data_IF_837099229910
#
_entry.id   IF_837099229910
#
_cell.length_a   1.000
_cell.length_b   1.000
_cell.length_c   1.000
_cell.angle_alpha   90.00
_cell.angle_beta   90.00
_cell.angle_gamma   90.00
#
_symmetry.space_group_name_H-M   'P 1'
#
loop_
_entity.id
_entity.type
_entity.pdbx_description
1 polymer ?
#
# COMPACT_ATOMS: atom_id res chain seq x y z
N UNK A 1 85.11 35.02 35.41
CA UNK A 1 83.59 34.08 35.26
C UNK A 1 84.10 32.64 34.58
N UNK A 2 83.65 31.73 34.89
CA UNK A 2 84.20 30.09 34.20
C UNK A 2 83.21 30.15 33.27
N UNK A 3 84.36 29.73 32.59
CA UNK A 3 83.22 29.35 30.95
C UNK A 3 82.92 28.04 31.35
N UNK A 4 81.55 27.73 30.98
CA UNK A 4 81.35 26.66 31.13
C UNK A 4 81.72 25.62 30.09
N UNK A 5 82.79 24.79 30.15
CA UNK A 5 83.38 23.80 28.54
C UNK A 5 82.32 22.65 28.69
N UNK A 6 81.23 22.70 27.54
CA UNK A 6 79.97 21.64 27.46
C UNK A 6 81.14 20.50 27.09
N UNK A 7 81.39 19.15 27.81
CA UNK A 7 81.93 18.14 27.10
C UNK A 7 80.81 17.34 26.05
N UNK A 8 80.96 17.62 25.24
CA UNK A 8 81.04 17.07 23.59
C UNK A 8 81.81 15.90 23.67
N UNK A 9 81.53 14.89 24.62
CA UNK A 9 82.26 13.54 24.22
C UNK A 9 82.18 13.05 22.79
N UNK A 10 82.87 12.28 21.81
CA UNK A 10 83.33 12.44 20.48
C UNK A 10 82.79 10.98 20.80
N UNK A 11 81.39 10.87 19.64
CA UNK A 11 80.60 10.01 19.75
C UNK A 11 81.04 9.06 18.61
N UNK A 12 81.95 7.48 18.85
CA UNK A 12 82.83 6.77 17.92
C UNK A 12 81.62 6.54 16.97
N UNK A 13 82.73 6.73 15.55
CA UNK A 13 81.78 6.20 14.03
C UNK A 13 80.86 4.81 14.52
N UNK A 14 81.50 3.70 15.20
CA UNK A 14 81.41 2.31 15.60
C UNK A 14 79.87 2.75 16.22
N UNK A 15 79.52 3.77 17.12
CA UNK A 15 78.62 3.49 17.77
C UNK A 15 77.40 4.25 17.31
N UNK A 16 77.17 5.61 16.06
CA UNK A 16 76.71 5.87 15.39
C UNK A 16 76.36 4.62 14.48
N UNK A 17 76.77 3.76 14.22
CA UNK A 17 76.48 2.53 12.73
C UNK A 17 75.87 1.78 13.28
N UNK A 18 76.05 1.95 14.65
CA UNK A 18 75.52 0.51 15.71
C UNK A 18 73.64 1.01 15.95
N UNK A 19 73.95 2.44 15.95
CA UNK A 19 72.83 2.86 16.58
C UNK A 19 71.60 3.37 14.90
N UNK A 20 72.23 3.20 14.30
CA UNK A 20 71.99 3.44 12.49
C UNK A 20 71.38 2.08 12.47
N UNK A 21 71.72 1.33 12.55
CA UNK A 21 71.35 -0.51 12.14
C UNK A 21 70.27 -0.89 13.23
N UNK A 22 70.72 -0.02 14.25
CA UNK A 22 69.40 -0.47 15.59
C UNK A 22 67.61 0.49 14.97
N UNK A 23 68.01 1.83 14.49
CA UNK A 23 66.98 2.22 13.83
C UNK A 23 66.25 2.06 13.15
N UNK A 24 67.13 1.27 11.69
CA UNK A 24 66.83 0.64 10.58
C UNK A 24 65.91 -0.73 11.44
N UNK A 25 66.43 -1.40 11.71
CA UNK A 25 65.99 -2.20 12.83
C UNK A 25 64.35 -2.40 12.76
N UNK A 26 64.37 -1.60 13.62
CA UNK A 26 62.92 -0.49 14.47
C UNK A 26 61.89 0.18 13.33
N UNK A 27 62.80 0.66 12.41
CA UNK A 27 61.64 1.44 11.49
C UNK A 27 60.76 0.19 10.49
N UNK A 28 61.80 -1.07 10.30
CA UNK A 28 61.18 -2.31 9.39
C UNK A 28 60.04 -2.56 10.58
N UNK A 29 60.44 -3.10 11.58
CA UNK A 29 59.53 -3.70 12.23
C UNK A 29 58.07 -2.34 12.55
N UNK A 30 58.50 -1.64 12.57
CA UNK A 30 56.89 -0.56 12.52
C UNK A 30 56.31 -0.50 10.98
N UNK A 31 57.17 -0.52 10.37
CA UNK A 31 56.47 -0.84 8.77
C UNK A 31 55.59 -2.19 8.32
N UNK A 32 56.43 -3.22 9.10
CA UNK A 32 55.86 -4.39 8.67
C UNK A 32 54.70 -4.47 9.54
N UNK A 33 54.82 -3.80 10.96
CA UNK A 33 53.38 -3.48 11.81
C UNK A 33 52.10 -2.62 11.46
N UNK A 34 52.30 -2.33 10.55
CA UNK A 34 51.60 -1.09 9.50
C UNK A 34 50.89 -1.15 9.19
N UNK A 35 51.78 -2.09 8.16
CA UNK A 35 51.37 -3.12 6.90
C UNK A 35 50.23 -4.23 7.56
N UNK A 36 50.71 -4.93 8.30
CA UNK A 36 49.75 -5.81 9.02
C UNK A 36 48.12 -5.30 9.17
N UNK A 37 48.72 -3.75 10.00
CA UNK A 37 47.40 -3.36 10.74
C UNK A 37 46.24 -2.73 9.74
N UNK A 38 46.96 -2.62 8.58
CA UNK A 38 46.25 -1.57 7.21
C UNK A 38 45.39 -3.02 6.69
N UNK A 39 46.01 -4.44 7.12
CA UNK A 39 45.74 -5.35 5.90
C UNK A 39 44.63 -5.86 6.71
N UNK A 40 44.49 -5.67 7.81
CA UNK A 40 43.34 -6.33 8.74
C UNK A 40 42.23 -5.44 8.79
N UNK A 41 42.72 -3.87 8.77
CA UNK A 41 41.85 -2.97 8.65
C UNK A 41 40.83 -3.60 7.12
N UNK A 42 41.70 -3.31 5.98
CA UNK A 42 41.05 -3.80 4.93
C UNK A 42 39.91 -4.70 5.08
N UNK A 43 40.12 -5.97 5.49
CA UNK A 43 39.79 -6.94 5.83
C UNK A 43 38.53 -6.75 6.44
N UNK A 44 38.41 -5.94 7.54
CA UNK A 44 37.15 -5.84 8.01
C UNK A 44 35.87 -4.71 7.48
N UNK A 45 36.65 -3.93 6.32
CA UNK A 45 35.89 -3.00 6.13
C UNK A 45 35.14 -3.92 4.51
N UNK A 46 36.14 -4.43 3.68
CA UNK A 46 35.24 -5.43 3.02
C UNK A 46 33.75 -6.50 3.05
N UNK A 47 34.65 -6.99 4.53
CA UNK A 47 33.26 -7.93 5.42
C UNK A 47 32.40 -6.61 6.09
N UNK A 48 32.59 -5.92 6.31
CA UNK A 48 31.33 -4.36 6.46
C UNK A 48 30.25 -4.59 5.29
N UNK A 49 31.24 -4.46 4.36
CA UNK A 49 30.48 -3.63 3.00
C UNK A 49 29.89 -5.14 2.75
N UNK A 50 30.24 -6.15 2.63
CA UNK A 50 29.46 -7.22 2.37
C UNK A 50 28.40 -7.52 3.21
N UNK A 51 28.49 -7.31 4.73
CA UNK A 51 26.98 -7.49 5.31
C UNK A 51 26.19 -6.44 5.33
N UNK A 52 26.64 -5.62 4.89
CA UNK A 52 25.82 -4.21 4.76
C UNK A 52 24.72 -4.53 2.92
N UNK A 53 25.53 -5.06 2.43
CA UNK A 53 25.09 -5.73 1.43
C UNK A 53 23.67 -6.49 1.18
N UNK A 54 24.13 -7.63 1.88
CA UNK A 54 23.51 -8.39 2.57
C UNK A 54 22.36 -8.07 3.35
N UNK A 55 22.22 -7.15 4.32
CA UNK A 55 21.48 -6.44 4.99
C UNK A 55 20.18 -5.99 4.36
N UNK A 56 20.87 -5.25 3.37
CA UNK A 56 20.23 -4.65 2.01
C UNK A 56 19.15 -5.57 1.35
N UNK A 57 19.53 -6.78 0.48
CA UNK A 57 19.40 -7.99 0.27
C UNK A 57 17.81 -8.54 0.97
N UNK A 58 18.07 -8.89 2.41
CA UNK A 58 17.31 -9.64 3.40
C UNK A 58 15.92 -8.88 3.50
N UNK A 59 16.43 -7.32 3.91
CA UNK A 59 15.53 -6.30 4.16
C UNK A 59 14.50 -6.02 2.87
N UNK A 60 14.72 -6.30 1.38
CA UNK A 60 14.00 -6.25 0.22
C UNK A 60 13.24 -7.42 0.27
N UNK A 61 13.79 -8.50 0.74
CA UNK A 61 12.89 -9.71 0.80
C UNK A 61 12.19 -9.52 1.74
N UNK A 62 12.10 -9.28 2.66
CA UNK A 62 11.39 -9.21 3.77
C UNK A 62 10.06 -8.11 3.29
N UNK A 63 10.80 -6.94 2.73
CA UNK A 63 9.74 -5.95 2.19
C UNK A 63 8.87 -6.38 0.73
N UNK A 64 9.33 -7.50 0.33
CA UNK A 64 8.60 -7.96 -0.50
C UNK A 64 7.75 -8.84 -0.05
N UNK A 65 7.74 -10.09 0.63
CA UNK A 65 7.04 -11.08 1.32
C UNK A 65 6.30 -10.39 2.09
N UNK A 66 6.35 -9.13 2.80
CA UNK A 66 5.14 -8.21 3.38
C UNK A 66 4.05 -7.95 2.57
N UNK A 67 4.14 -7.20 1.65
CA UNK A 67 3.50 -6.97 -0.02
C UNK A 67 2.66 -7.68 -0.52
N UNK A 68 3.38 -8.93 -1.00
CA UNK A 68 2.83 -9.50 -1.01
C UNK A 68 1.75 -10.65 -0.10
N UNK A 69 1.62 -10.49 1.39
CA UNK A 69 0.99 -10.83 2.61
C UNK A 69 -0.38 -9.66 2.15
N UNK A 70 0.16 -8.51 2.11
CA UNK A 70 -1.30 -7.71 1.54
C UNK A 70 -1.73 -8.05 0.07
N UNK A 71 -1.16 -8.22 -0.95
CA UNK A 71 -1.57 -8.55 -1.95
C UNK A 71 -2.71 -9.53 -1.39
N UNK A 72 -2.05 -11.03 -1.14
CA UNK A 72 -2.92 -12.21 -0.81
C UNK A 72 -4.46 -11.79 0.41
N UNK A 73 -4.59 -10.79 1.13
CA UNK A 73 -5.28 -10.07 1.66
C UNK A 73 -6.17 -9.31 0.50
N UNK A 74 -5.81 -8.49 -0.54
CA UNK A 74 -6.78 -8.12 -1.16
C UNK A 74 -7.35 -8.64 -1.79
N UNK A 75 -6.66 -9.88 -2.28
CA UNK A 75 -7.65 -11.47 -3.41
C UNK A 75 -8.04 -11.58 -2.72
N UNK A 76 -8.16 -11.90 -1.44
CA UNK A 76 -9.44 -12.78 -0.56
C UNK A 76 -10.49 -11.55 -0.03
N UNK A 77 -10.62 -10.85 -0.09
CA UNK A 77 -12.05 -9.51 0.10
C UNK A 77 -11.95 -9.76 -1.52
N UNK A 78 -11.72 -9.06 -2.64
CA UNK A 78 -11.73 -9.53 -3.76
C UNK A 78 -13.02 -10.81 -4.11
N UNK A 79 -12.11 -11.74 -3.56
CA UNK A 79 -12.95 -12.99 -3.89
C UNK A 79 -14.44 -13.37 -3.30
N UNK A 80 -14.82 -12.36 -2.26
CA UNK A 80 -15.74 -11.75 -1.56
C UNK A 80 -16.54 -10.81 -2.54
N UNK A 81 -15.57 -9.84 -2.74
CA UNK A 81 -16.46 -8.53 -3.46
C UNK A 81 -15.30 -8.06 -4.67
N UNK A 82 -15.78 -8.77 -5.45
CA UNK A 82 -15.17 -8.75 -7.00
C UNK A 82 -15.01 -7.06 -7.05
N UNK A 83 -13.95 -6.93 -7.79
CA UNK A 83 -13.62 -5.47 -8.12
C UNK A 83 -12.78 -4.84 -6.59
N UNK A 84 -12.80 -5.03 -5.99
CA UNK A 84 -12.06 -4.80 -4.26
C UNK A 84 -10.40 -4.17 -4.94
N UNK A 85 -9.82 -5.57 -5.75
CA UNK A 85 -8.38 -5.37 -5.77
C UNK A 85 -8.12 -3.74 -6.77
N UNK A 86 -8.96 -3.52 -7.70
CA UNK A 86 -8.54 -2.61 -8.80
C UNK A 86 -8.95 -0.83 -7.79
N UNK A 87 -10.07 -1.69 -7.22
CA UNK A 87 -10.84 -0.21 -6.25
C UNK A 87 -9.64 0.54 -5.16
N UNK A 88 -9.08 -0.51 -4.52
CA UNK A 88 -8.16 -0.49 -3.17
C UNK A 88 -6.89 0.05 -3.84
N UNK A 89 -6.26 -0.58 -5.07
CA UNK A 89 -5.16 0.00 -5.61
C UNK A 89 -5.41 1.45 -6.12
N UNK A 90 -6.33 1.93 -6.66
CA UNK A 90 -6.87 3.07 -7.25
C UNK A 90 -6.61 4.11 -5.95
N UNK A 91 -7.28 3.65 -4.90
CA UNK A 91 -7.69 4.23 -3.79
C UNK A 91 -6.24 4.93 -2.70
N UNK A 92 -5.34 3.85 -2.77
CA UNK A 92 -4.13 3.31 -2.38
C UNK A 92 -3.13 4.72 -3.38
N UNK A 93 -2.90 4.64 -4.10
CA UNK A 93 -1.81 5.01 -5.02
C UNK A 93 -2.42 7.10 -5.60
N UNK A 94 -4.18 7.25 -5.24
CA UNK A 94 -4.46 8.54 -5.12
C UNK A 94 -3.65 8.66 -3.87
N UNK A 95 -4.55 8.12 -2.67
CA UNK A 95 -3.77 8.34 -1.09
C UNK A 95 -2.33 8.85 -0.82
N UNK A 96 -1.69 7.69 -1.72
CA UNK A 96 -0.22 7.74 -1.22
C UNK A 96 0.35 9.28 -1.96
N UNK A 97 0.00 9.60 -2.92
CA UNK A 97 -0.03 10.74 -4.30
C UNK A 97 0.14 12.32 -3.52
N UNK A 98 -0.99 11.96 -2.52
CA UNK A 98 -1.59 13.06 -2.16
C UNK A 98 -0.56 13.42 -0.36
N UNK A 99 -0.89 11.76 0.15
CA UNK A 99 0.02 12.16 1.36
C UNK A 99 1.50 12.82 1.26
N UNK A 100 2.05 12.26 -0.01
CA UNK A 100 3.16 12.48 -0.58
C UNK A 100 3.53 14.54 -0.82
N UNK A 101 2.30 14.65 -1.02
CA UNK A 101 2.43 16.29 -1.85
C UNK A 101 2.22 17.38 -0.76
N UNK A 102 1.32 16.74 0.19
CA UNK A 102 1.40 17.35 1.56
C UNK A 102 2.59 17.24 2.71
N UNK A 103 3.89 16.69 1.71
CA UNK A 103 5.12 16.81 2.96
C UNK A 103 4.82 15.78 4.26
N UNK A 104 4.21 14.55 3.90
CA UNK A 104 4.14 14.02 5.15
C UNK A 104 5.66 13.08 4.90
N UNK A 105 5.64 12.32 6.18
CA UNK A 105 7.02 11.86 6.19
C UNK A 105 6.87 10.50 5.55
N UNK A 106 7.99 10.01 4.83
CA UNK A 106 7.42 8.44 4.14
C UNK A 106 6.88 7.32 4.34
N UNK A 107 7.44 7.28 5.84
CA UNK A 107 7.11 6.18 6.93
C UNK A 107 5.36 6.31 7.59
N UNK A 108 4.85 7.69 7.49
CA UNK A 108 3.03 7.97 7.26
C UNK A 108 2.47 7.58 6.09
N UNK A 109 3.28 8.36 5.17
CA UNK A 109 3.07 7.64 3.39
C UNK A 109 2.46 6.16 3.09
N UNK A 110 3.70 5.45 3.84
CA UNK A 110 3.24 4.10 3.81
C UNK A 110 2.08 3.29 4.55
N UNK A 111 2.27 3.89 5.73
CA UNK A 111 0.75 3.44 6.78
C UNK A 111 -0.24 3.68 5.72
N UNK A 112 -0.46 5.21 5.63
CA UNK A 112 -1.69 5.69 4.40
C UNK A 112 -2.13 4.57 3.48
N UNK A 113 -0.91 4.19 2.53
CA UNK A 113 -0.71 3.30 1.57
C UNK A 113 -1.56 1.99 1.88
N UNK A 114 -0.62 1.17 2.69
CA UNK A 114 -0.90 0.08 3.10
C UNK A 114 -2.28 0.22 3.65
N UNK A 115 -2.84 0.83 4.60
CA UNK A 115 -4.30 1.29 5.30
C UNK A 115 -5.26 1.60 4.02
N UNK A 116 -4.84 1.98 2.89
CA UNK A 116 -5.75 2.45 2.04
C UNK A 116 -5.61 0.54 1.22
N UNK A 117 -5.17 0.03 1.06
CA UNK A 117 -4.95 -1.23 0.12
C UNK A 117 -5.81 -2.82 1.28
N UNK A 118 -6.03 -2.08 2.29
CA UNK A 118 -6.93 -3.21 3.22
C UNK A 118 -8.10 -2.78 3.97
N UNK A 119 -8.11 -1.64 3.77
CA UNK A 119 -8.92 -0.76 4.22
C UNK A 119 -10.74 -1.47 4.48
N UNK A 120 -11.04 -2.30 3.57
CA UNK A 120 -12.16 -3.31 3.81
C UNK A 120 -12.10 -4.58 4.95
N UNK A 121 -11.03 -4.63 4.98
CA UNK A 121 -11.01 -5.95 5.60
C UNK A 121 -11.74 -6.60 6.65
N UNK A 122 -12.20 -5.57 7.15
CA UNK A 122 -13.26 -6.08 8.46
C UNK A 122 -14.43 -6.43 7.55
N UNK A 123 -14.90 -6.46 6.07
CA UNK A 123 -15.74 -7.34 5.65
C UNK A 123 -15.53 -8.50 5.84
N UNK A 124 -14.29 -9.27 5.92
CA UNK A 124 -14.00 -10.53 5.85
C UNK A 124 -15.03 -11.27 7.39
N UNK A 125 -15.06 -10.29 7.73
CA UNK A 125 -16.06 -11.11 9.36
C UNK A 125 -17.51 -10.98 9.28
N UNK A 126 -17.86 -10.51 7.82
CA UNK A 126 -19.48 -10.51 7.65
C UNK A 126 -20.03 -11.51 6.88
N UNK A 127 -20.94 -12.40 7.39
CA UNK A 127 -21.34 -13.21 6.64
C UNK A 127 -21.96 -12.80 5.02
N UNK A 128 -21.53 -13.25 3.95
CA UNK A 128 -22.48 -13.79 2.60
C UNK A 128 -23.70 -13.01 2.47
N UNK A 129 -24.25 -14.02 3.33
CA UNK A 129 -26.06 -13.43 3.20
C UNK A 129 -26.53 -12.22 3.52
N UNK A 130 -25.64 -11.53 4.48
CA UNK A 130 -25.58 -10.06 5.03
C UNK A 130 -24.59 -8.82 3.99
N UNK A 131 -23.67 -8.96 3.59
CA UNK A 131 -22.56 -8.38 2.60
C UNK A 131 -23.42 -8.36 1.04
N UNK A 132 -24.30 -9.48 0.78
CA UNK A 132 -24.93 -8.92 -0.57
C UNK A 132 -26.24 -8.70 -0.54
N UNK A 133 -26.93 -8.53 0.59
CA UNK A 133 -27.97 -8.43 0.87
C UNK A 133 -28.49 -6.57 0.63
N UNK A 134 -29.17 -6.82 -0.50
CA UNK A 134 -29.54 -5.25 -0.59
C UNK A 134 -29.76 -4.38 0.66
N UNK A 135 -29.71 -3.30 0.82
CA UNK A 135 -29.63 -2.49 1.88
C UNK A 135 -30.85 -2.04 2.18
N UNK A 136 -31.51 -1.89 1.37
CA UNK A 136 -33.20 -1.77 1.80
C UNK A 136 -33.53 -3.16 2.41
N UNK A 137 -32.81 -4.35 2.33
CA UNK A 137 -34.07 -5.29 3.21
C UNK A 137 -32.57 -5.53 3.84
N UNK A 138 -31.61 -5.56 4.63
CA UNK A 138 -30.72 -5.26 5.97
C UNK A 138 -32.08 -4.92 7.00
N UNK A 139 -32.33 -5.63 8.18
CA UNK A 139 -32.48 -5.09 9.26
C UNK A 139 -31.75 -4.30 10.21
N UNK A 140 -31.96 -3.39 10.82
CA UNK A 140 -30.89 -2.55 11.66
C UNK A 140 -30.20 -3.54 12.83
N UNK A 141 -29.83 -4.42 12.88
CA UNK A 141 -28.46 -5.03 13.21
C UNK A 141 -27.51 -5.62 11.67
N UNK A 142 -28.18 -6.13 10.98
CA UNK A 142 -27.41 -6.47 9.84
C UNK A 142 -26.77 -5.12 9.03
N UNK A 143 -27.35 -3.88 9.53
CA UNK A 143 -26.71 -2.54 8.48
C UNK A 143 -25.69 -2.11 9.48
N UNK A 144 -26.08 -2.23 11.26
CA UNK A 144 -24.70 -2.20 12.61
C UNK A 144 -23.77 -3.12 12.28
N UNK A 145 -24.34 -4.38 11.69
CA UNK A 145 -23.04 -4.98 11.63
C UNK A 145 -21.90 -4.69 10.38
N UNK A 146 -22.80 -4.57 9.02
CA UNK A 146 -22.19 -3.77 7.68
C UNK A 146 -21.63 -2.74 7.41
N UNK A 147 -22.16 -1.55 8.37
CA UNK A 147 -21.71 -0.06 8.84
C UNK A 147 -20.27 -0.31 9.76
N UNK A 148 -20.22 -1.29 10.60
CA UNK A 148 -19.17 -1.77 11.63
C UNK A 148 -18.06 -2.09 11.12
N UNK A 149 -17.48 -2.10 9.46
CA UNK A 149 -16.25 -3.76 9.48
C UNK A 149 -15.36 -2.83 9.29
N UNK A 150 -15.18 -1.15 9.37
CA UNK A 150 -14.01 -0.43 9.72
C UNK A 150 -13.36 -0.69 10.89
N UNK A 151 -14.42 -0.94 11.90
CA UNK A 151 -14.19 -1.37 13.89
C UNK A 151 -13.72 -2.73 13.86
N UNK A 152 -14.41 -3.33 12.93
CA UNK A 152 -13.89 -5.21 12.81
C UNK A 152 -12.66 -4.94 12.31
N UNK A 153 -12.28 -4.11 11.14
CA UNK A 153 -11.47 -4.33 10.60
C UNK A 153 -10.10 -3.56 11.55
N UNK A 154 -10.26 -2.87 11.93
CA UNK A 154 -9.17 -2.07 13.34
C UNK A 154 -8.95 -3.51 14.00
N UNK A 155 -9.58 -3.49 14.75
CA UNK A 155 -9.50 -4.69 15.71
C UNK A 155 -8.76 -5.54 15.18
N UNK A 156 -8.99 -6.27 14.31
CA UNK A 156 -7.99 -7.37 13.91
C UNK A 156 -6.77 -6.95 13.64
N UNK A 157 -6.55 -5.62 13.36
CA UNK A 157 -5.26 -4.95 12.90
C UNK A 157 -4.16 -5.07 14.16
N UNK A 158 -5.17 -4.14 14.98
CA UNK A 158 -4.49 -4.04 16.48
C UNK A 158 -3.70 -5.09 17.13
N UNK A 159 -4.11 -6.43 17.21
CA UNK A 159 -3.34 -7.76 17.05
C UNK A 159 -1.55 -7.86 16.96
N UNK A 160 -1.70 -6.91 15.82
CA UNK A 160 -0.26 -6.70 14.61
C UNK A 160 0.13 -5.10 15.59
N UNK A 161 1.46 -5.68 16.30
CA UNK A 161 1.81 -4.33 16.80
C UNK A 161 2.40 -3.02 15.85
N UNK A 162 3.01 -3.96 14.65
CA UNK A 162 3.20 -2.65 13.17
C UNK A 162 2.15 -2.46 13.03
N UNK A 163 1.18 -3.01 13.06
CA UNK A 163 -0.48 -2.27 12.29
C UNK A 163 -1.06 -1.11 13.12
N UNK A 164 -0.99 -0.91 14.31
CA UNK A 164 -1.69 -0.11 15.20
C UNK A 164 -2.07 1.33 14.43
N UNK A 165 -1.04 1.93 13.88
CA UNK A 165 -1.21 3.06 13.45
C UNK A 165 -2.33 3.32 12.47
N UNK A 166 -2.35 1.98 11.60
CA UNK A 166 -2.85 1.52 10.30
C UNK A 166 -4.24 1.19 10.46
N UNK A 167 -4.71 0.63 11.67
CA UNK A 167 -5.47 0.19 12.54
C UNK A 167 -6.74 1.35 12.93
N UNK A 168 -5.68 2.27 13.36
CA UNK A 168 -6.31 3.52 13.81
C UNK A 168 -6.91 4.53 12.89
N UNK A 169 -6.13 4.22 11.61
CA UNK A 169 -6.22 5.46 10.09
C UNK A 169 -7.46 4.16 9.98
N UNK A 170 -8.11 3.34 9.74
CA UNK A 170 -8.52 2.23 8.96
C UNK A 170 -10.15 2.17 9.77
N UNK A 171 -10.18 2.51 11.29
CA UNK A 171 -11.32 2.69 12.81
C UNK A 171 -12.30 4.10 11.63
N UNK A 172 -11.23 5.05 11.86
CA UNK A 172 -12.08 6.58 11.77
C UNK A 172 -12.10 6.77 9.95
N UNK A 173 -12.31 5.63 9.05
CA UNK A 173 -12.84 5.92 7.77
C UNK A 173 -14.15 6.33 7.67
N UNK A 174 -15.23 6.01 8.64
CA UNK A 174 -16.31 6.49 9.43
C UNK A 174 -16.79 7.54 9.32
N UNK A 175 -15.67 8.11 10.06
CA UNK A 175 -15.75 9.46 10.87
C UNK A 175 -16.48 10.69 9.93
N UNK A 176 -17.03 11.64 10.35
CA UNK A 176 -17.30 12.74 9.25
C UNK A 176 -16.54 13.74 9.76
N UNK A 177 -15.99 14.75 8.98
CA UNK A 177 -15.25 16.14 9.12
C UNK A 177 -15.84 17.18 10.61
N UNK A 178 -17.47 16.67 10.89
CA UNK A 178 -18.05 18.02 11.27
C UNK A 178 -18.26 17.20 12.52
N UNK A 179 -17.70 15.70 12.92
CA UNK A 179 -17.75 14.79 14.03
C UNK A 179 -19.73 14.01 13.93
N UNK A 180 -20.03 14.19 13.07
CA UNK A 180 -21.58 13.22 12.72
C UNK A 180 -21.46 11.60 12.69
N UNK A 181 -20.07 11.54 12.45
CA UNK A 181 -19.82 10.35 11.78
C UNK A 181 -19.50 9.22 13.38
N UNK A 182 -18.92 7.95 12.74
CA UNK A 182 -18.73 7.03 13.77
C UNK A 182 -17.53 5.74 13.22
N UNK A 183 -17.20 5.46 14.47
CA UNK A 183 -17.69 4.91 15.51
C UNK A 183 -17.29 5.82 16.97
N UNK A 184 -16.28 6.55 16.92
CA UNK A 184 -15.93 7.63 18.08
C UNK A 184 -16.55 9.00 17.98
N UNK A 185 -17.14 9.85 16.69
CA UNK A 185 -17.39 11.10 16.68
C UNK A 185 -16.23 11.33 16.83
N UNK A 186 -15.45 11.40 16.15
CA UNK A 186 -14.38 12.35 16.19
C UNK A 186 -14.20 13.59 15.17
N UNK A 187 -13.67 14.74 15.32
CA UNK A 187 -14.23 15.75 14.59
C UNK A 187 -13.06 16.31 14.02
N UNK A 188 -13.09 16.98 12.91
CA UNK A 188 -11.95 17.73 12.42
C UNK A 188 -10.77 17.05 12.08
N UNK A 189 -9.46 17.71 12.91
CA UNK A 189 -7.54 17.24 13.01
C UNK A 189 -8.23 15.99 14.26
N UNK A 190 -9.14 15.57 14.81
CA UNK A 190 -8.93 14.81 15.80
C UNK A 190 -8.99 13.35 14.81
N UNK A 191 -9.53 13.16 13.63
CA UNK A 191 -9.72 12.23 13.00
C UNK A 191 -8.70 12.25 12.16
N UNK A 192 -7.62 11.00 12.36
CA UNK A 192 -6.05 10.94 11.51
C UNK A 192 -6.07 11.23 10.27
N UNK A 193 -4.81 11.90 9.35
CA UNK A 193 -5.04 12.43 8.69
C UNK A 193 -4.95 11.90 7.49
N UNK A 194 -4.45 10.30 7.38
CA UNK A 194 -4.58 9.59 6.62
C UNK A 194 -6.44 8.62 6.28
N UNK A 195 -7.18 8.57 7.77
CA UNK A 195 -8.11 8.52 7.16
C UNK A 195 -9.04 9.48 6.56
N UNK A 196 -8.83 10.71 7.03
CA UNK A 196 -9.48 12.21 6.23
C UNK A 196 -8.46 11.75 4.66
N UNK A 197 -7.66 11.83 4.02
CA UNK A 197 -7.26 11.73 2.80
C UNK A 197 -7.98 10.09 2.02
N UNK A 198 -7.79 8.92 2.72
CA UNK A 198 -8.84 7.93 2.63
C UNK A 198 -10.16 8.07 2.09
N UNK A 199 -10.91 8.46 3.02
CA UNK A 199 -12.46 8.32 2.77
C UNK A 199 -12.45 9.35 2.08
N UNK A 200 -11.89 10.87 1.93
CA UNK A 200 -12.17 11.68 0.41
C UNK A 200 -11.79 10.88 -0.85
N UNK A 201 -10.66 10.18 -1.27
CA UNK A 201 -10.89 9.04 -2.44
C UNK A 201 -11.50 8.45 -2.42
N UNK A 202 -11.69 7.17 -1.25
CA UNK A 202 -12.77 6.39 -1.54
C UNK A 202 -14.09 6.78 -1.95
N UNK A 203 -14.62 7.80 -1.34
CA UNK A 203 -16.20 8.18 -2.11
C UNK A 203 -15.98 8.58 -3.55
N UNK A 204 -14.38 8.87 -3.96
CA UNK A 204 -14.30 9.40 -5.43
C UNK A 204 -14.57 8.35 -6.30
N UNK A 205 -13.52 6.95 -5.88
CA UNK A 205 -13.69 6.19 -6.75
C UNK A 205 -14.56 5.25 -6.23
N UNK A 206 -15.68 5.01 -5.54
CA UNK A 206 -17.12 4.20 -5.43
C UNK A 206 -17.85 4.66 -6.17
N UNK A 207 -18.25 5.70 -6.44
CA UNK A 207 -19.30 6.69 -7.23
C UNK A 207 -18.59 6.76 -8.63
N UNK A 208 -17.70 6.71 -9.16
CA UNK A 208 -17.02 6.29 -10.82
C UNK A 208 -16.84 5.62 -11.08
N UNK A 209 -16.07 4.48 -10.33
CA UNK A 209 -15.85 3.34 -10.88
C UNK A 209 -16.96 1.95 -10.17
N UNK A 210 -17.28 2.03 -9.24
CA UNK A 210 -17.58 0.65 -8.20
C UNK A 210 -19.32 0.89 -8.97
N UNK A 211 -19.54 1.84 -8.27
CA UNK A 211 -21.59 2.21 -8.31
C UNK A 211 -21.35 3.13 -10.32
N UNK A 212 -20.59 3.53 -10.51
CA UNK A 212 -20.90 4.06 -12.17
C UNK A 212 -22.24 5.30 -11.85
N UNK A 213 -22.39 6.30 -11.02
CA UNK A 213 -23.10 6.53 -10.72
C UNK A 213 -23.15 7.97 -11.99
N UNK A 214 -21.72 8.12 -12.21
CA UNK A 214 -21.13 9.59 -12.93
C UNK A 214 -20.90 8.59 -14.41
N UNK A 215 -21.16 9.50 -14.95
CA UNK A 215 -20.82 9.14 -16.70
C UNK A 215 -19.04 9.70 -16.53
N UNK A 216 -19.00 10.95 -15.85
CA UNK A 216 -17.42 12.26 -16.22
C UNK A 216 -16.79 11.38 -14.66
N UNK A 217 -15.51 11.67 -14.80
CA UNK A 217 -14.87 11.88 -13.27
C UNK A 217 -15.22 13.19 -12.71
N UNK A 218 -15.34 14.23 -13.42
CA UNK A 218 -15.59 15.49 -12.85
C UNK A 218 -16.39 15.79 -12.28
N UNK A 219 -17.57 15.06 -12.55
CA UNK A 219 -19.15 15.09 -12.12
C UNK A 219 -19.04 14.23 -10.57
N UNK A 220 -18.58 13.31 -10.63
CA UNK A 220 -18.08 12.87 -9.80
C UNK A 220 -17.81 13.78 -8.34
N UNK A 221 -16.55 14.21 -8.81
CA UNK A 221 -16.06 15.68 -8.19
C UNK A 221 -16.80 17.01 -7.31
N UNK A 222 -17.97 16.98 -8.06
CA UNK A 222 -18.88 18.32 -7.83
C UNK A 222 -20.10 17.46 -7.04
N UNK A 223 -20.09 16.07 -7.14
CA UNK A 223 -21.35 15.78 -6.13
C UNK A 223 -20.19 15.88 -4.64
N UNK A 224 -19.15 15.74 -4.59
CA UNK A 224 -18.46 15.44 -3.47
C UNK A 224 -17.97 16.57 -2.89
N UNK A 225 -17.77 17.32 -3.32
CA UNK A 225 -17.99 19.27 -3.49
C UNK A 225 -18.53 19.65 -2.39
N UNK A 226 -20.00 18.88 -2.22
CA UNK A 226 -21.52 19.74 -1.73
C UNK A 226 -21.41 18.65 -0.03
N UNK A 227 -20.24 18.10 0.07
CA UNK A 227 -20.02 17.23 1.13
C UNK A 227 -19.09 17.58 2.24
N UNK A 228 -18.21 18.42 1.65
CA UNK A 228 -17.10 19.24 2.32
C UNK A 228 -17.62 19.98 3.54
N UNK A 229 -16.52 20.09 4.69
CA UNK A 229 -16.46 20.95 5.55
C UNK A 229 -17.92 20.17 6.54
N UNK A 230 -18.85 18.78 6.10
CA UNK A 230 -19.38 18.24 6.52
C UNK A 230 -18.96 16.96 6.61
N UNK A 231 -18.99 15.78 5.78
CA UNK A 231 -18.49 14.59 6.11
C UNK A 231 -16.85 14.42 5.57
N UNK A 232 -16.10 15.22 4.68
CA UNK A 232 -14.95 15.24 4.06
C UNK A 232 -14.18 16.84 4.45
N UNK A 233 -13.08 16.70 4.66
CA UNK A 233 -12.05 17.48 4.89
C UNK A 233 -11.76 18.37 3.51
N UNK A 234 -12.02 19.40 3.52
CA UNK A 234 -11.74 20.28 1.93
C UNK A 234 -10.40 20.85 1.79
N UNK A 235 -9.46 20.32 2.63
CA UNK A 235 -7.82 21.11 2.52
C UNK A 235 -7.48 20.14 1.58
N UNK A 236 -7.95 18.70 2.06
CA UNK A 236 -7.49 17.79 0.65
C UNK A 236 -8.03 17.26 -0.54
N UNK A 237 -9.55 18.23 -0.87
CA UNK A 237 -10.13 18.64 -1.89
C UNK A 237 -9.52 19.00 -3.23
N UNK A 238 -8.10 20.02 -3.34
CA UNK A 238 -7.85 20.12 -4.30
C UNK A 238 -6.96 19.39 -4.61
N UNK A 239 -6.34 18.42 -3.56
CA UNK A 239 -5.24 17.52 -4.14
C UNK A 239 -5.60 16.28 -4.95
N UNK A 240 -6.94 15.81 -4.26
CA UNK A 240 -8.19 14.87 -5.37
C UNK A 240 -7.96 15.48 -6.68
N UNK A 241 -8.71 16.35 -6.55
CA UNK A 241 -9.05 17.34 -7.81
C UNK A 241 -7.88 17.31 -8.98
N UNK A 242 -6.40 17.73 -8.15
CA UNK A 242 -5.39 17.46 -9.26
C UNK A 242 -5.01 16.36 -9.51
N UNK A 243 -5.06 15.10 -8.99
CA UNK A 243 -5.26 13.93 -8.90
C UNK A 243 -5.40 13.14 -10.17
N UNK A 244 -7.03 13.43 -10.04
CA UNK A 244 -8.28 13.07 -10.93
C UNK A 244 -8.07 13.54 -11.88
N UNK A 245 -7.53 15.11 -12.08
CA UNK A 245 -7.45 15.45 -13.58
C UNK A 245 -6.15 15.18 -14.53
N UNK A 246 -5.15 14.89 -13.38
CA UNK A 246 -4.00 14.62 -14.60
C UNK A 246 -4.05 13.00 -14.46
N UNK A 247 -4.53 12.32 -14.08
CA UNK A 247 -4.79 10.56 -14.51
C UNK A 247 -6.16 10.04 -15.46
N UNK A 248 -7.08 11.35 -15.40
CA UNK A 248 -8.36 11.30 -16.27
C UNK A 248 -8.95 12.09 -17.24
N UNK A 249 -9.07 11.89 -18.16
CA UNK A 249 -9.91 12.99 -19.21
C UNK A 249 -11.48 13.32 -18.72
N UNK A 250 -12.28 14.64 -19.21
CA UNK A 250 -13.30 14.46 -19.53
C UNK A 250 -13.79 13.37 -19.89
N UNK A 251 -13.35 12.85 -21.23
CA UNK A 251 -14.06 11.88 -21.92
C UNK A 251 -13.71 10.13 -21.58
N UNK A 252 -12.58 9.95 -20.19
CA UNK A 252 -12.93 8.94 -19.19
C UNK A 252 -14.11 8.58 -18.82
N UNK A 253 -14.56 7.52 -19.46
CA UNK A 253 -15.88 6.88 -18.77
C UNK A 253 -15.51 5.25 -18.50
N UNK A 254 -15.86 4.89 -17.55
CA UNK A 254 -15.63 3.10 -17.22
C UNK A 254 -16.36 2.72 -18.61
N UNK A 255 -15.54 1.59 -19.06
CA UNK A 255 -15.73 1.26 -20.27
C UNK A 255 -16.44 -0.30 -20.01
N UNK A 256 -15.87 -0.67 -18.97
CA UNK A 256 -17.17 -1.85 -18.21
C UNK A 256 -17.93 -1.88 -17.15
N UNK A 257 -18.45 -2.32 -17.07
CA UNK A 257 -19.07 -2.97 -15.72
C UNK A 257 -19.17 -3.75 -14.76
N UNK A 258 -18.97 -4.06 -13.69
CA UNK A 258 -18.67 -5.39 -12.92
C UNK A 258 -20.35 -5.55 -13.31
N UNK A 259 -20.48 -7.11 -13.29
CA UNK A 259 -21.61 -7.44 -12.99
C UNK A 259 -21.89 -9.04 -12.09
N UNK A 260 -22.57 -8.86 -11.17
CA UNK A 260 -22.48 -10.19 -9.84
C UNK A 260 -23.06 -11.56 -10.55
N UNK A 261 -22.51 -12.49 -10.63
CA UNK A 261 -22.53 -13.54 -11.27
C UNK A 261 -24.08 -14.14 -11.31
N UNK A 262 -25.06 -14.32 -10.39
CA UNK A 262 -26.29 -14.35 -10.10
C UNK A 262 -27.29 -13.53 -11.11
N UNK A 263 -26.71 -12.17 -11.66
CA UNK A 263 -27.25 -10.76 -12.80
C UNK A 263 -26.87 -11.06 -14.32
N UNK A 264 -25.80 -12.43 -14.37
CA UNK A 264 -25.19 -12.79 -15.62
C UNK A 264 -26.29 -12.62 -16.76
N UNK A 265 -26.78 -11.94 -17.75
CA UNK A 265 -27.62 -12.46 -18.99
C UNK A 265 -26.99 -12.93 -20.00
N UNK A 266 -27.61 -13.66 -20.91
CA UNK A 266 -27.63 -14.08 -22.38
C UNK A 266 -26.72 -12.65 -23.33
N UNK A 267 -25.58 -12.36 -24.02
CA UNK A 267 -25.57 -11.21 -25.03
C UNK A 267 -24.85 -10.30 -24.43
N UNK A 268 -24.66 -10.08 -22.84
CA UNK A 268 -23.04 -9.42 -22.14
C UNK A 268 -21.94 -9.79 -22.86
N UNK A 269 -20.66 -9.20 -23.21
CA UNK A 269 -19.61 -9.29 -23.58
C UNK A 269 -18.52 -8.81 -22.49
N UNK A 270 -17.56 -9.89 -22.64
CA UNK A 270 -16.99 -10.51 -21.27
C UNK A 270 -15.89 -8.57 -21.26
N UNK A 271 -15.22 -7.64 -21.13
CA UNK A 271 -14.41 -6.98 -21.21
C UNK A 271 -13.02 -7.39 -21.22
N UNK A 272 -12.50 -8.31 -20.32
CA UNK A 272 -11.44 -9.17 -19.81
C UNK A 272 -11.58 -10.71 -19.72
N UNK A 273 -10.71 -11.20 -19.81
CA UNK A 273 -10.13 -12.60 -19.71
C UNK A 273 -11.02 -12.45 -18.13
N UNK A 274 -11.84 -14.02 -18.06
CA UNK A 274 -12.44 -14.72 -16.84
C UNK A 274 -11.23 -15.81 -16.65
N UNK A 275 -10.95 -15.42 -15.61
CA UNK A 275 -9.97 -16.96 -14.82
C UNK A 275 -10.62 -17.03 -13.74
N UNK A 276 -10.30 -18.30 -13.25
CA UNK A 276 -10.19 -18.96 -12.44
C UNK A 276 -9.16 -18.82 -11.27
N UNK A 277 -9.16 -18.53 -9.53
CA UNK A 277 -7.74 -18.55 -8.97
C UNK A 277 -6.81 -19.08 -9.00
N UNK A 278 -7.30 -20.00 -9.73
CA UNK A 278 -5.41 -21.19 -10.16
C UNK A 278 -5.49 -21.13 -11.18
N UNK A 279 -5.69 -19.75 -11.89
CA UNK A 279 -5.54 -19.13 -13.34
C UNK A 279 -6.12 -19.98 -14.32
N UNK A 280 -6.65 -20.76 -14.20
CA UNK A 280 -7.93 -21.38 -15.08
C UNK A 280 -8.48 -20.40 -15.95
N UNK A 281 -8.23 -20.15 -17.20
CA UNK A 281 -8.87 -19.51 -18.53
C UNK A 281 -10.47 -20.35 -18.64
N UNK A 282 -11.56 -19.20 -18.02
CA UNK A 282 -12.83 -19.76 -18.69
C UNK A 282 -13.70 -19.53 -19.51
N UNK A 283 -13.37 -18.00 -19.65
CA UNK A 283 -13.75 -17.68 -20.93
C UNK A 283 -12.66 -16.67 -21.49
N UNK A 284 -12.17 -16.21 -22.70
CA UNK A 284 -11.43 -15.09 -22.82
C UNK A 284 -12.24 -13.97 -22.95
N UNK A 285 -11.66 -12.65 -22.97
CA UNK A 285 -12.06 -10.86 -23.12
C UNK A 285 -12.66 -11.24 -24.84
N UNK A 286 -13.32 -10.06 -24.87
CA UNK A 286 -14.17 -9.46 -25.93
C UNK A 286 -15.68 -11.25 -26.44
N UNK A 287 -15.41 -11.98 -25.49
CA UNK A 287 -16.93 -13.25 -26.13
C UNK A 287 -17.58 -12.82 -25.48
N UNK A 288 -19.20 -12.85 -26.66
CA UNK A 288 -20.53 -13.07 -25.78
C UNK A 288 -20.70 -14.38 -24.69
N UNK A 289 -21.43 -13.34 -23.84
CA UNK A 289 -22.19 -14.49 -22.98
C UNK A 289 -23.30 -15.56 -23.44
N UNK A 290 -23.47 -16.42 -23.31
CA UNK A 290 -24.60 -17.25 -24.28
C UNK A 290 -24.92 -17.99 -22.70
N UNK A 291 -26.27 -18.93 -22.42
CA UNK A 291 -26.64 -19.51 -21.41
C UNK A 291 -25.64 -20.63 -21.35
N UNK A 292 -24.80 -21.32 -21.97
CA UNK A 292 -24.27 -22.11 -21.29
C UNK A 292 -22.89 -21.81 -20.99
N UNK A 293 -22.62 -20.79 -21.37
CA UNK A 293 -21.21 -19.68 -20.40
C UNK A 293 -21.89 -19.70 -19.58
N UNK A 294 -22.85 -19.13 -19.04
CA UNK A 294 -23.29 -18.44 -17.61
C UNK A 294 -23.31 -19.64 -16.83
N UNK A 295 -23.81 -21.00 -17.04
CA UNK A 295 -24.14 -22.11 -16.11
C UNK A 295 -22.83 -22.40 -15.98
N UNK A 296 -21.82 -22.41 -17.14
CA UNK A 296 -20.34 -22.71 -16.63
C UNK A 296 -19.78 -21.77 -15.44
N UNK A 297 -19.82 -20.59 -15.77
CA UNK A 297 -19.19 -20.01 -14.88
C UNK A 297 -20.10 -20.16 -13.39
N UNK A 298 -21.26 -20.23 -13.49
CA UNK A 298 -21.68 -20.46 -12.47
C UNK A 298 -21.60 -21.67 -11.56
N UNK A 299 -21.41 -22.76 -12.39
CA UNK A 299 -20.71 -24.09 -11.76
C UNK A 299 -19.31 -23.72 -11.50
N UNK A 300 -18.18 -23.70 -12.06
CA UNK A 300 -17.16 -23.34 -11.50
C UNK A 300 -16.76 -22.43 -10.10
N UNK A 301 -17.83 -21.43 -9.89
CA UNK A 301 -17.75 -20.55 -8.82
C UNK A 301 -17.67 -21.40 -7.12
N UNK A 302 -17.96 -22.03 -7.28
CA UNK A 302 -18.23 -23.42 -6.22
C UNK A 302 -17.31 -24.15 -5.88
N UNK A 303 -16.28 -24.11 -6.35
CA UNK A 303 -15.31 -25.34 -7.45
C UNK A 303 -14.08 -24.53 -7.27
N UNK A 304 -14.08 -23.24 -7.94
CA UNK A 304 -12.94 -22.80 -8.65
C UNK A 304 -13.44 -21.33 -8.55
N UNK A 305 -13.29 -20.32 -7.61
CA UNK A 305 -14.13 -18.93 -8.24
C UNK A 305 -13.17 -18.06 -8.96
N UNK A 306 -14.12 -17.20 -9.78
CA UNK A 306 -13.20 -16.25 -10.97
C UNK A 306 -12.53 -15.38 -9.94
N UNK A 307 -11.88 -14.86 -10.59
CA UNK A 307 -10.62 -13.77 -9.98
C UNK A 307 -11.36 -12.51 -10.69
N UNK A 308 -11.15 -11.43 -9.62
CA UNK A 308 -11.64 -10.35 -10.12
C UNK A 308 -12.67 -9.72 -10.76
N UNK A 309 -13.82 -11.18 -10.32
CA UNK A 309 -15.19 -10.88 -10.96
C UNK A 309 -15.41 -10.90 -11.94
N UNK A 310 -16.51 -10.34 -12.55
CA UNK A 310 -17.44 -10.61 -13.92
C UNK A 310 -17.17 -9.64 -14.61
N UNK A 311 -16.23 -8.94 -14.85
CA UNK A 311 -16.63 -7.46 -16.33
C UNK A 311 -16.87 -7.69 -17.18
N UNK A 312 -17.94 -6.51 -18.04
CA UNK A 312 -19.31 -7.21 -18.97
C UNK A 312 -18.63 -5.29 -19.71
N UNK A 313 -18.60 -5.06 -20.85
CA UNK A 313 -18.87 -3.98 -21.42
C UNK A 313 -19.78 -2.97 -21.34
N UNK A 314 -19.87 -2.15 -21.03
CA UNK A 314 -20.51 -1.56 -20.79
C UNK A 314 -22.19 -1.51 -22.08
N UNK A 315 -21.53 -1.47 -22.68
CA UNK A 315 -22.75 -1.40 -24.20
C UNK A 315 -23.29 -2.91 -24.46
N UNK A 316 -23.16 -4.03 -23.51
CA UNK A 316 -23.39 -5.10 -23.86
C UNK A 316 -24.47 -5.18 -22.75
N UNK A 317 -24.88 -4.12 -22.03
CA UNK A 317 -25.81 -4.45 -20.47
C UNK A 317 -27.16 -4.37 -20.86
N UNK A 318 -27.38 -3.64 -22.17
CA UNK A 318 -29.08 -3.09 -22.06
C UNK A 318 -29.23 -3.66 -23.84
N UNK A 319 -29.13 -4.64 -24.32
CA UNK A 319 -29.13 -5.60 -25.56
C UNK A 319 -30.42 -6.79 -25.28
#
# INVERSE_FOLDING_TARGET
MANQQMDVHPVSIEALTEENLRLKAQLKRQQEMYENSHLELIKYMVESERQSKELKRLNRMVSRAFLNTIEIIQAMIDLREPGYYDHSMRVADVARSIARKQGLKEIDVQQIYIAARIHEIGKMSIPDSILHKPFAQLSDKERQLRENHYVIGAKLLERISSFRKIARIIRALSEHYDGSGCPDGLKGEEIPIGARIIALVNVWDSLFFIEQVYQKPLDALAAIENELDGKYDRQFFPFLKAEILMRYSEKDRPTEKQIPIPELKPGMVLSRDLMTMTNVLLVPAGNQLDQRTIEKIQKYQSVDPVQGGVFVTRESIGG
#
